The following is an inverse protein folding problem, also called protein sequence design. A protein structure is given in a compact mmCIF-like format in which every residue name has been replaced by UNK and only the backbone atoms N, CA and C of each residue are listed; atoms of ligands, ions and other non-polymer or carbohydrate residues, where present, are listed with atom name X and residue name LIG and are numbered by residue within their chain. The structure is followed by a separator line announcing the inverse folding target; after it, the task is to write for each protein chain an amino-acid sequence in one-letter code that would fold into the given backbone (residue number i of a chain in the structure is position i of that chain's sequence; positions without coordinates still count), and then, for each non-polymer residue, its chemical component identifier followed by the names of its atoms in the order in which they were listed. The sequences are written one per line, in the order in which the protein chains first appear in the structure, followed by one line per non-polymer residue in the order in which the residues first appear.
data_IF_723695304359
#
_entry.id   IF_723695304359
#
_cell.length_a   1.000
_cell.length_b   1.000
_cell.length_c   1.000
_cell.angle_alpha   90.00
_cell.angle_beta   90.00
_cell.angle_gamma   90.00
#
_symmetry.space_group_name_H-M   'P 1'
#
loop_
_entity.id
_entity.type
_entity.pdbx_description
1 polymer ?
#
# COMPACT_ATOMS: atom_id res chain seq x y z
N UNK A 1 8.69 -14.39 8.67
CA UNK A 1 7.68 -14.30 7.32
C UNK A 1 6.74 -13.73 7.43
N UNK A 2 6.09 -12.95 6.85
CA UNK A 2 4.54 -12.19 7.67
C UNK A 2 3.63 -13.11 7.14
N UNK A 3 2.39 -13.25 7.84
CA UNK A 3 1.28 -13.65 7.05
C UNK A 3 1.01 -12.52 5.65
N UNK A 4 0.27 -13.23 4.44
CA UNK A 4 0.27 -12.16 3.91
C UNK A 4 -0.89 -11.18 3.85
N UNK A 5 -1.61 -11.38 4.96
CA UNK A 5 -2.93 -10.18 5.19
C UNK A 5 -2.83 -9.68 6.47
N UNK A 6 -1.57 -10.15 7.19
CA UNK A 6 -1.31 -9.27 8.66
C UNK A 6 -1.09 -7.74 7.91
N UNK A 7 -1.71 -6.64 8.88
CA UNK A 7 -1.59 -4.88 8.48
C UNK A 7 -0.31 -4.76 9.29
N UNK A 8 0.69 -3.90 8.59
CA UNK A 8 1.53 -3.17 9.20
C UNK A 8 1.52 -3.28 10.70
N UNK A 9 0.47 -2.30 11.28
CA UNK A 9 0.31 -2.34 12.92
C UNK A 9 0.19 -4.14 13.92
N UNK A 10 -0.43 -4.62 13.20
CA UNK A 10 -0.45 -6.00 13.78
C UNK A 10 0.82 -6.92 13.76
N UNK A 11 1.81 -6.82 13.19
CA UNK A 11 2.94 -7.23 12.39
C UNK A 11 3.66 -6.65 13.99
N UNK A 12 4.05 -5.05 13.64
CA UNK A 12 4.60 -4.51 15.12
C UNK A 12 4.05 -4.89 16.61
N UNK A 13 2.69 -5.71 16.68
CA UNK A 13 2.48 -6.13 17.90
C UNK A 13 2.72 -7.48 18.27
N UNK A 14 2.67 -7.86 17.26
CA UNK A 14 2.76 -9.18 17.14
C UNK A 14 4.37 -9.45 17.46
N UNK A 15 5.47 -9.01 16.56
CA UNK A 15 6.70 -8.63 17.21
C UNK A 15 7.46 -8.36 18.31
N UNK A 16 6.55 -7.13 18.81
CA UNK A 16 6.82 -6.65 20.07
C UNK A 16 5.77 -7.45 21.53
N UNK A 17 4.95 -8.53 21.06
CA UNK A 17 4.43 -8.78 22.35
C UNK A 17 5.47 -10.51 22.09
N UNK A 18 6.39 -10.91 21.20
CA UNK A 18 7.19 -12.03 20.46
C UNK A 18 8.29 -11.41 21.57
N UNK A 19 9.14 -10.18 21.24
CA UNK A 19 10.17 -9.76 21.84
C UNK A 19 10.38 -10.17 23.25
N UNK A 20 9.35 -9.24 24.15
CA UNK A 20 8.77 -9.53 25.31
C UNK A 20 8.54 -10.87 25.82
N UNK A 21 8.25 -11.75 25.18
CA UNK A 21 8.38 -13.05 25.78
C UNK A 21 9.11 -13.70 25.62
N UNK A 22 10.52 -13.52 24.39
CA UNK A 22 11.52 -14.04 24.36
C UNK A 22 12.51 -13.53 25.80
N UNK A 23 12.32 -12.73 25.94
CA UNK A 23 13.56 -11.68 26.35
C UNK A 23 12.56 -11.11 27.62
N UNK A 24 11.97 -11.58 28.89
CA UNK A 24 11.53 -10.86 30.02
C UNK A 24 11.83 -10.28 30.47
N UNK A 25 13.62 -10.00 30.68
CA UNK A 25 14.64 -9.58 31.28
C UNK A 25 15.20 -8.76 30.80
N UNK A 26 15.19 -8.62 29.60
CA UNK A 26 15.89 -7.15 28.53
C UNK A 26 15.36 -6.09 28.61
N UNK A 27 16.33 -5.27 28.69
CA UNK A 27 16.46 -3.75 28.83
C UNK A 27 15.17 -2.80 27.65
N UNK A 28 14.57 -2.10 27.91
CA UNK A 28 13.62 -1.60 27.36
C UNK A 28 14.16 -1.34 25.86
N UNK A 29 15.19 -0.45 26.07
CA UNK A 29 16.65 -0.04 24.52
C UNK A 29 16.57 -1.16 23.73
N UNK A 30 16.89 -2.34 24.30
CA UNK A 30 17.01 -3.57 23.49
C UNK A 30 16.01 -4.23 23.20
N UNK A 31 14.90 -4.43 24.06
CA UNK A 31 13.48 -4.90 23.24
C UNK A 31 13.13 -4.04 22.07
N UNK A 32 13.61 -2.68 22.35
CA UNK A 32 13.01 -1.98 21.26
C UNK A 32 13.71 -2.06 19.65
N UNK A 33 15.11 -2.13 19.70
CA UNK A 33 16.02 -2.64 18.74
C UNK A 33 15.83 -4.12 18.03
N UNK A 34 15.66 -5.16 19.28
CA UNK A 34 15.52 -6.05 18.08
C UNK A 34 14.39 -6.08 17.79
N UNK A 35 13.30 -5.80 18.34
CA UNK A 35 11.84 -5.70 17.83
C UNK A 35 11.91 -4.86 16.13
N UNK A 36 12.18 -3.60 16.39
CA UNK A 36 12.30 -2.92 15.01
C UNK A 36 13.33 -4.02 14.24
N UNK A 37 14.46 -4.46 14.47
CA UNK A 37 15.46 -4.87 13.35
C UNK A 37 14.46 -6.53 12.86
N UNK A 38 13.62 -7.26 13.55
CA UNK A 38 12.76 -8.10 12.91
C UNK A 38 11.44 -7.94 12.63
N UNK A 39 10.97 -6.92 12.98
CA UNK A 39 10.26 -6.06 12.30
C UNK A 39 10.23 -5.86 10.68
N UNK A 40 11.86 -5.19 10.43
CA UNK A 40 12.22 -5.13 9.29
C UNK A 40 12.59 -6.36 8.44
N UNK A 41 12.90 -7.23 9.13
CA UNK A 41 12.82 -8.38 8.39
C UNK A 41 11.96 -8.84 7.93
N UNK A 42 10.91 -8.77 8.75
CA UNK A 42 9.22 -9.28 8.65
C UNK A 42 8.48 -8.33 7.27
N UNK A 43 8.80 -7.44 6.79
CA UNK A 43 8.29 -7.47 5.71
C UNK A 43 9.08 -7.12 4.52
N UNK A 44 7.90 -7.99 3.54
CA UNK A 44 7.58 -8.46 2.48
C UNK A 44 8.01 -8.21 1.50
N UNK A 45 7.67 -6.84 1.65
CA UNK A 45 7.89 -6.12 0.55
C UNK A 45 9.47 -4.93 0.58
N UNK A 46 10.36 -5.70 -0.34
CA UNK A 46 11.69 -5.46 -0.61
C UNK A 46 11.68 -3.45 -1.07
N UNK A 47 10.64 -3.49 -1.51
CA UNK A 47 11.06 -1.62 -1.80
C UNK A 47 10.84 -1.22 -0.47
N UNK A 48 9.42 -1.74 0.29
CA UNK A 48 9.24 -0.74 1.74
C UNK A 48 10.22 -1.12 2.37
N UNK A 49 11.03 -2.19 2.92
CA UNK A 49 11.58 -2.46 3.48
C UNK A 49 12.99 -1.77 3.32
N UNK A 50 13.44 -1.69 2.47
CA UNK A 50 14.78 -0.20 1.61
C UNK A 50 14.26 0.79 2.17
N UNK A 51 13.05 1.25 1.77
CA UNK A 51 13.01 3.09 2.22
C UNK A 51 12.70 2.96 3.63
N UNK A 52 12.28 2.21 4.29
CA UNK A 52 12.01 1.73 6.46
C UNK A 52 13.58 2.00 6.49
N UNK A 53 14.65 1.13 6.04
CA UNK A 53 15.74 1.27 6.22
C UNK A 53 16.60 2.51 6.19
N UNK A 54 16.66 3.32 4.75
CA UNK A 54 17.09 4.07 4.66
C UNK A 54 16.94 5.53 5.46
N UNK A 55 15.90 6.16 6.22
CA UNK A 55 15.30 6.45 7.04
C UNK A 55 15.99 6.47 9.09
N UNK A 56 16.65 4.99 8.70
CA UNK A 56 17.39 4.90 10.04
C UNK A 56 16.32 5.17 11.60
N UNK A 57 15.64 4.20 11.41
CA UNK A 57 14.65 4.26 12.80
C UNK A 57 15.22 4.02 14.11
N UNK A 58 15.12 4.37 14.62
CA UNK A 58 15.26 4.02 16.20
C UNK A 58 14.74 2.95 17.33
N UNK A 59 13.69 3.36 16.60
CA UNK A 59 12.67 2.26 17.44
C UNK A 59 11.30 1.57 16.80
N UNK A 60 10.85 0.69 17.16
CA UNK A 60 10.00 -0.15 16.70
C UNK A 60 8.89 0.77 16.51
N UNK A 61 8.19 2.09 17.09
CA UNK A 61 7.10 2.81 16.27
C UNK A 61 7.84 3.60 15.17
N UNK A 62 8.77 4.24 15.32
CA UNK A 62 9.32 5.14 13.98
C UNK A 62 9.21 4.29 12.82
N UNK A 63 9.75 2.67 13.07
CA UNK A 63 9.93 1.84 11.78
C UNK A 63 8.23 1.71 11.50
N UNK A 64 7.45 1.77 12.13
CA UNK A 64 6.31 1.65 12.24
C UNK A 64 5.24 2.93 10.96
N UNK A 65 5.47 3.96 11.77
CA UNK A 65 5.28 5.14 11.42
C UNK A 65 5.84 5.49 9.70
N UNK A 66 6.96 5.48 9.76
CA UNK A 66 8.05 5.43 8.39
C UNK A 66 7.10 4.36 6.99
N UNK A 67 6.88 3.18 7.71
CA UNK A 67 6.64 2.30 6.84
C UNK A 67 5.05 2.48 6.17
N UNK A 68 4.08 3.29 7.12
CA UNK A 68 2.75 3.80 7.15
C UNK A 68 2.78 4.61 6.36
N UNK A 69 3.50 5.75 5.95
CA UNK A 69 3.65 6.91 5.50
C UNK A 69 4.08 6.09 4.02
N UNK A 70 4.88 5.42 3.40
CA UNK A 70 5.56 5.15 2.38
C UNK A 70 4.05 4.23 2.06
N UNK A 71 3.96 3.39 2.89
CA UNK A 71 2.13 2.43 2.54
C UNK A 71 1.24 3.68 1.87
N UNK A 72 0.78 4.47 2.58
CA UNK A 72 0.20 5.84 2.30
C UNK A 72 0.40 6.17 0.77
N UNK A 73 1.41 7.08 0.58
CA UNK A 73 2.00 7.21 -0.31
C UNK A 73 1.34 6.22 -1.63
N UNK A 74 2.66 5.31 -1.72
CA UNK A 74 2.21 3.98 -2.80
C UNK A 74 0.38 3.61 -3.05
N UNK A 75 -0.65 4.04 -2.06
CA UNK A 75 -1.47 3.96 -2.18
C UNK A 75 -2.36 4.69 -2.84
N UNK A 76 -2.50 6.22 -2.12
CA UNK A 76 -2.43 7.36 -2.78
C UNK A 76 -2.54 7.43 -4.67
N UNK A 77 -0.74 6.87 -4.91
CA UNK A 77 -0.11 7.14 -6.26
C UNK A 77 -1.30 6.08 -6.80
N UNK A 78 -1.63 4.61 -6.45
CA UNK A 78 -2.28 3.94 -7.30
C UNK A 78 -3.68 4.31 -7.47
N UNK A 79 -4.07 4.94 -6.81
CA UNK A 79 -5.86 5.56 -6.69
C UNK A 79 -5.55 6.78 -7.72
N UNK A 80 -4.68 7.73 -7.75
CA UNK A 80 -4.63 8.29 -8.91
C UNK A 80 -4.48 8.27 -10.12
N UNK A 81 -3.72 7.05 -10.35
CA UNK A 81 -3.37 6.16 -11.87
C UNK A 81 -5.17 5.50 -12.29
N UNK A 82 -6.57 5.88 -11.37
CA UNK A 82 -7.62 5.55 -12.11
C UNK A 82 -8.15 6.71 -12.43
N UNK A 83 -8.25 6.64 -13.68
CA UNK A 83 -8.85 7.99 -14.52
C UNK A 83 -10.16 8.62 -14.05
N UNK A 84 -10.91 7.99 -12.79
CA UNK A 84 -12.04 8.01 -12.45
C UNK A 84 -12.61 8.84 -11.03
N UNK A 85 -11.19 8.79 -10.32
CA UNK A 85 -11.72 9.00 -8.65
C UNK A 85 -10.56 10.57 -8.11
N UNK A 86 -11.35 11.74 -8.89
CA UNK A 86 -11.30 12.85 -8.40
C UNK A 86 -12.42 12.79 -7.32
N UNK A 87 -11.97 12.85 -6.02
CA UNK A 87 -13.09 12.80 -4.89
C UNK A 87 -12.70 14.01 -4.40
N UNK A 88 -13.38 14.94 -5.02
CA UNK A 88 -14.24 16.29 -4.80
C UNK A 88 -14.76 16.09 -3.42
N UNK A 89 -14.80 16.29 -1.91
CA UNK A 89 -15.35 16.34 -0.97
C UNK A 89 -16.18 17.83 -0.97
N UNK A 90 -17.41 17.25 -1.89
CA UNK A 90 -18.32 18.61 -1.79
C UNK A 90 -19.03 18.18 -0.21
N UNK A 91 -19.11 19.72 0.53
CA UNK A 91 -19.72 20.17 1.47
C UNK A 91 -21.40 19.73 0.59
N UNK A 92 -21.71 19.04 1.70
CA UNK A 92 -23.87 18.70 1.12
C UNK A 92 -24.30 19.46 0.33
N UNK A 93 -25.01 19.38 -0.47
CA UNK A 93 -26.36 20.09 -1.24
C UNK A 93 -27.30 19.29 -1.35
N UNK A 94 -27.77 18.54 -0.75
CA UNK A 94 -29.30 17.76 -1.45
C UNK A 94 -29.53 16.48 -2.17
N UNK A 95 -29.67 15.54 -1.86
CA UNK A 95 -30.16 14.21 -2.20
C UNK A 95 -31.53 14.50 -3.28
N UNK A 96 -30.79 13.85 -4.27
CA UNK A 96 -32.06 13.22 -5.24
C UNK A 96 -31.38 11.77 -5.92
N UNK A 97 -32.40 10.55 -5.23
CA UNK A 97 -31.54 9.15 -6.22
C UNK A 97 -32.87 9.08 -6.94
N UNK A 98 -32.29 8.55 -8.36
CA UNK A 98 -33.17 7.60 -9.32
C UNK A 98 -32.61 6.85 -9.46
N UNK A 99 -32.73 5.15 -10.21
CA UNK A 99 -32.73 4.47 -10.77
C UNK A 99 -33.21 4.12 -12.07
N UNK A 100 -32.61 3.58 -13.05
CA UNK A 100 -33.20 3.67 -13.88
C UNK A 100 -32.11 2.84 -15.19
N UNK A 101 -32.10 1.40 -15.47
CA UNK A 101 -31.74 0.34 -16.20
C UNK A 101 -31.18 1.19 -17.55
N UNK A 102 -30.03 0.87 -18.73
CA UNK A 102 -29.81 0.23 -20.11
C UNK A 102 -28.75 -0.40 -20.00
N UNK A 103 -28.57 -1.44 -20.60
CA UNK A 103 -27.98 -2.13 -21.26
C UNK A 103 -27.37 -1.58 -22.72
N UNK A 104 -26.09 -1.97 -22.89
CA UNK A 104 -25.40 -1.97 -24.41
C UNK A 104 -24.71 -0.32 -24.50
N UNK A 105 -23.42 -0.91 -25.85
CA UNK A 105 -22.66 0.21 -26.51
C UNK A 105 -21.93 0.89 -25.78
N UNK A 106 -20.52 -0.04 -25.34
CA UNK A 106 -18.82 -0.14 -25.32
C UNK A 106 -18.18 -1.06 -26.07
N UNK A 107 -18.37 -1.25 -27.11
CA UNK A 107 -17.95 -2.18 -28.01
C UNK A 107 -16.87 -1.52 -29.33
N UNK A 108 -17.08 0.04 -28.95
CA UNK A 108 -16.18 0.51 -30.38
C UNK A 108 -15.38 1.32 -30.14
N UNK A 109 -14.27 1.51 -28.99
CA UNK A 109 -13.00 2.16 -28.94
C UNK A 109 -11.83 1.36 -28.87
N UNK A 110 -11.63 0.27 -29.11
CA UNK A 110 -9.97 -0.74 -29.59
C UNK A 110 -10.41 -1.07 -30.71
N UNK A 111 -11.06 -0.64 -31.78
CA UNK A 111 -10.59 -1.29 -32.88
C UNK A 111 -10.09 0.06 -33.42
N UNK A 112 -9.61 1.43 -33.13
CA UNK A 112 -8.54 2.42 -33.59
C UNK A 112 -7.29 1.58 -33.44
N UNK A 113 -6.54 1.39 -32.83
CA UNK A 113 -5.20 0.89 -32.42
C UNK A 113 -4.45 -0.82 -33.48
N UNK A 114 -5.57 -1.34 -34.10
CA UNK A 114 -4.95 -2.76 -35.06
C UNK A 114 -4.78 -2.09 -36.23
N UNK A 115 -5.56 -0.70 -37.00
CA UNK A 115 -5.33 -0.32 -38.53
C UNK A 115 -4.21 0.27 -38.83
N UNK A 116 -3.01 0.28 -37.92
CA UNK A 116 -2.19 1.15 -37.82
C UNK A 116 -0.76 0.45 -38.15
N UNK A 117 -0.57 -0.59 -37.61
CA UNK A 117 0.21 -1.22 -38.25
C UNK A 117 0.08 -2.73 -39.15
N UNK A 118 -0.93 -2.68 -40.08
CA UNK A 118 -1.02 -3.62 -41.84
C UNK A 118 -0.42 -2.63 -42.82
N UNK A 119 0.40 -1.49 -42.65
CA UNK A 119 0.37 -0.65 -44.18
C UNK A 119 1.68 -0.72 -44.21
N UNK A 120 2.80 -1.02 -43.27
CA UNK A 120 4.02 -0.89 -43.85
C UNK A 120 4.53 -2.19 -43.97
N UNK A 121 4.12 -3.55 -44.20
CA UNK A 121 4.78 -4.64 -44.55
C UNK A 121 4.78 -4.96 -46.03
N UNK A 122 4.23 -4.16 -47.29
CA UNK A 122 4.37 -4.53 -48.51
C UNK A 122 5.26 -3.03 -49.01
N UNK A 123 6.34 -3.31 -49.16
CA UNK A 123 7.50 -3.01 -50.33
C UNK A 123 8.91 -3.24 -49.93
#
# INVERSE_FOLDING_TARGET
MRRKEESLPQLAQEVRRLARRAYPSAPPQLLGLLSRDHFLDALDDPVLRLGVYQMRPGTLEEALKVALEIEAFYTAKKQRNFPGRRVVRATEGKAIPSESETTELSRTATDGIKQCQLSMAEL
#
